data_IF_628933505598
#
_entry.id   IF_628933505598
#
_cell.length_a   1.000
_cell.length_b   1.000
_cell.length_c   1.000
_cell.angle_alpha   90.00
_cell.angle_beta   90.00
_cell.angle_gamma   90.00
#
_symmetry.space_group_name_H-M   'P 1'
#
loop_
_entity.id
_entity.type
_entity.pdbx_description
1 polymer ?
#
# COMPACT_ATOMS: atom_id res chain seq x y z
N UNK A 1 -15.79 2.98 1.33
CA UNK A 1 -14.32 2.57 2.13
C UNK A 1 -15.08 2.75 3.40
N UNK A 2 -15.15 1.57 4.26
CA UNK A 2 -15.66 1.43 5.99
C UNK A 2 -14.36 1.33 6.54
N UNK A 3 -14.77 2.53 7.84
CA UNK A 3 -13.86 2.67 8.89
C UNK A 3 -12.91 1.71 9.57
N UNK A 4 -13.74 0.58 9.79
CA UNK A 4 -13.09 -0.75 10.65
C UNK A 4 -11.77 -1.50 9.66
N UNK A 5 -12.06 -1.47 8.53
CA UNK A 5 -11.35 -1.92 7.62
C UNK A 5 -10.15 -0.88 7.47
N UNK A 6 -9.93 -0.06 7.57
CA UNK A 6 -8.68 1.15 7.56
C UNK A 6 -8.49 0.81 9.10
N UNK A 7 -8.83 0.63 10.26
CA UNK A 7 -8.69 0.76 11.35
C UNK A 7 -7.75 -0.60 11.43
N UNK A 8 -8.39 -2.10 10.69
CA UNK A 8 -7.55 -2.98 10.54
C UNK A 8 -6.34 -3.05 10.22
N UNK A 9 -6.51 -2.58 8.47
CA UNK A 9 -4.94 -2.03 7.84
C UNK A 9 -3.88 -1.51 8.28
N UNK A 10 -4.12 -0.74 9.09
CA UNK A 10 -3.48 0.57 10.08
C UNK A 10 -2.98 0.13 11.09
N UNK A 11 -3.85 -0.85 11.75
CA UNK A 11 -2.89 -1.70 12.77
C UNK A 11 -2.02 -2.85 12.77
N UNK A 12 -2.26 -3.37 11.08
CA UNK A 12 -1.55 -4.79 10.69
C UNK A 12 -0.75 -3.92 10.76
N UNK A 13 -0.23 -3.02 9.65
CA UNK A 13 0.89 -1.98 9.34
C UNK A 13 1.99 -1.53 10.40
N UNK A 14 0.76 -1.37 11.30
CA UNK A 14 1.62 -1.16 13.07
C UNK A 14 2.60 -2.06 13.32
N UNK A 15 1.61 -2.99 13.71
CA UNK A 15 1.97 -3.95 14.03
C UNK A 15 3.22 -4.64 13.61
N UNK A 16 3.14 -4.69 12.59
CA UNK A 16 4.54 -5.33 11.34
C UNK A 16 5.91 -4.07 11.50
N UNK A 17 5.76 -2.91 12.22
CA UNK A 17 6.66 -2.08 11.61
C UNK A 17 7.18 -1.24 10.50
N UNK A 18 5.70 -1.46 9.98
CA UNK A 18 6.46 -1.20 8.52
C UNK A 18 6.16 0.67 8.42
N UNK A 19 7.21 0.86 7.75
CA UNK A 19 7.14 2.71 7.01
C UNK A 19 6.27 2.35 6.00
N UNK A 20 5.58 3.76 6.00
CA UNK A 20 4.67 3.50 5.24
C UNK A 20 4.00 4.90 5.15
N UNK A 21 3.23 5.96 3.78
CA UNK A 21 2.67 6.71 3.65
C UNK A 21 1.53 6.86 2.98
N UNK A 22 0.36 7.00 4.30
CA UNK A 22 -0.92 7.17 3.47
C UNK A 22 -1.73 8.25 2.56
N UNK A 23 -1.27 8.21 1.08
CA UNK A 23 -1.76 9.50 -0.07
C UNK A 23 -3.09 9.83 -0.55
N UNK A 24 -3.23 10.08 -1.53
CA UNK A 24 -4.45 9.79 -2.11
C UNK A 24 -5.59 10.60 -1.14
N UNK A 25 -6.85 10.59 -1.67
CA UNK A 25 -8.26 10.79 -0.68
C UNK A 25 -8.45 10.65 0.77
N UNK A 26 -7.95 9.47 1.10
CA UNK A 26 -7.91 9.54 2.46
C UNK A 26 -6.71 10.38 2.98
N UNK A 27 -5.58 10.84 2.59
CA UNK A 27 -4.47 12.15 3.13
C UNK A 27 -5.20 13.25 3.57
N UNK A 28 -5.91 13.40 2.47
CA UNK A 28 -6.64 14.93 1.93
C UNK A 28 -8.32 15.07 2.96
N UNK A 29 -8.83 14.13 3.23
CA UNK A 29 -9.65 14.10 4.28
C UNK A 29 -8.73 14.03 5.78
N UNK A 30 -8.13 13.65 5.65
CA UNK A 30 -7.94 13.62 7.27
C UNK A 30 -6.86 14.86 7.61
N UNK A 31 -6.66 16.05 6.50
CA UNK A 31 -6.35 17.36 6.48
C UNK A 31 -7.44 18.18 6.47
N UNK A 32 -8.55 17.41 6.53
CA UNK A 32 -10.45 18.51 6.22
C UNK A 32 -10.54 19.05 5.00
N UNK A 33 -10.02 17.90 3.99
CA UNK A 33 -10.82 18.38 2.00
C UNK A 33 -11.37 17.18 2.18
N UNK A 34 -12.61 17.34 2.22
CA UNK A 34 -13.80 16.57 1.73
C UNK A 34 -13.18 15.91 0.37
N UNK A 35 -12.67 14.12 0.00
CA UNK A 35 -12.59 13.67 -1.47
C UNK A 35 -13.60 12.35 -0.94
N UNK A 36 -14.45 12.01 -2.12
CA UNK A 36 -15.02 10.43 -1.98
C UNK A 36 -13.32 9.64 -2.74
N UNK A 37 -13.21 8.33 -1.36
CA UNK A 37 -12.24 7.67 -2.03
C UNK A 37 -12.80 5.86 -1.35
N UNK A 38 -13.18 4.96 -2.37
CA UNK A 38 -12.45 3.85 -2.27
C UNK A 38 -12.26 2.80 -1.68
N UNK A 39 -11.05 3.11 -2.51
CA UNK A 39 -9.33 2.48 -1.86
C UNK A 39 -8.67 3.43 -0.86
N UNK A 40 -7.62 2.75 -0.35
CA UNK A 40 -6.22 2.96 0.52
C UNK A 40 -5.17 3.32 -0.35
N UNK A 41 -4.56 4.42 -0.87
CA UNK A 41 -3.48 4.13 -1.58
C UNK A 41 -2.37 4.44 -0.55
N UNK A 42 -1.15 3.41 -0.89
CA UNK A 42 -0.31 3.28 0.40
C UNK A 42 1.04 3.85 -0.54
N UNK A 43 1.75 4.42 -0.68
CA UNK A 43 3.84 4.20 -0.53
C UNK A 43 4.38 3.41 0.84
N UNK A 44 4.84 2.51 0.30
CA UNK A 44 5.64 1.61 1.62
C UNK A 44 7.00 2.29 1.06
N UNK A 45 8.09 1.99 1.83
CA UNK A 45 9.45 2.42 1.80
C UNK A 45 9.93 1.09 0.59
N UNK A 46 10.50 1.44 -0.46
CA UNK A 46 10.89 0.33 -1.27
C UNK A 46 12.01 -0.59 -0.55
N UNK A 47 12.45 -0.31 0.46
CA UNK A 47 13.70 -1.29 0.79
C UNK A 47 12.94 -3.03 1.24
N UNK A 48 13.53 -4.01 0.65
CA UNK A 48 12.99 -5.11 0.49
C UNK A 48 12.01 -5.97 1.35
N UNK A 49 12.60 -5.76 2.29
CA UNK A 49 12.61 -6.23 3.52
C UNK A 49 11.12 -5.76 4.16
N UNK A 50 11.16 -4.28 4.07
CA UNK A 50 9.60 -3.44 4.75
C UNK A 50 8.52 -3.92 3.51
N UNK A 51 9.01 -3.86 2.33
CA UNK A 51 8.06 -4.78 1.53
C UNK A 51 7.58 -6.26 1.46
N UNK A 52 8.28 -6.97 2.12
CA UNK A 52 7.84 -8.54 2.50
C UNK A 52 6.95 -8.16 3.61
N UNK A 53 7.65 -7.83 5.08
CA UNK A 53 6.76 -7.56 6.24
C UNK A 53 5.42 -6.93 5.31
N UNK A 54 5.39 -5.91 4.87
CA UNK A 54 3.82 -5.28 4.77
C UNK A 54 2.73 -6.07 3.72
N UNK A 55 3.52 -6.72 2.90
CA UNK A 55 2.31 -7.64 1.95
C UNK A 55 2.14 -8.13 2.81
N UNK A 56 2.69 -9.50 3.67
CA UNK A 56 2.27 -10.91 4.86
C UNK A 56 1.86 -9.88 5.57
N UNK A 57 2.18 -8.64 5.91
CA UNK A 57 0.91 -7.96 7.00
C UNK A 57 -0.68 -7.86 6.83
N UNK A 58 -0.55 -7.38 5.61
CA UNK A 58 -1.67 -7.34 4.65
C UNK A 58 -2.69 -8.76 4.54
N UNK A 59 -2.07 -10.30 3.84
CA UNK A 59 -2.46 -11.07 3.54
C UNK A 59 -2.76 -11.48 4.66
N UNK A 60 -2.05 -11.60 5.79
CA UNK A 60 -2.50 -11.94 7.16
C UNK A 60 -3.80 -11.59 7.30
N UNK A 61 -3.90 -10.47 7.08
CA UNK A 61 -5.81 -10.00 7.62
C UNK A 61 -6.90 -9.86 6.88
N UNK A 62 -6.53 -10.89 5.07
CA UNK A 62 -7.22 -11.51 4.36
C UNK A 62 -7.24 -10.63 3.21
N UNK A 63 -5.96 -9.65 2.67
CA UNK A 63 -5.67 -9.21 1.57
C UNK A 63 -5.22 -10.07 0.75
N UNK A 64 -5.47 -9.73 -0.49
CA UNK A 64 -4.27 -10.31 -1.56
C UNK A 64 -4.12 -9.74 -2.66
N UNK A 65 -3.42 -9.98 -3.53
CA UNK A 65 -2.88 -9.41 -4.82
C UNK A 65 -4.22 -9.53 -6.23
N UNK A 66 -4.09 -8.54 -6.88
CA UNK A 66 -5.32 -8.87 -7.64
C UNK A 66 -4.32 -9.89 -8.94
N UNK A 67 -3.45 -9.82 -9.21
CA UNK A 67 -2.46 -10.57 -9.85
C UNK A 67 -1.47 -11.20 -9.81
N UNK A 68 -1.36 -12.14 -9.85
CA UNK A 68 -0.38 -13.57 -10.05
C UNK A 68 1.11 -12.96 -9.42
N UNK A 69 1.47 -12.31 -8.01
CA UNK A 69 2.10 -11.75 -7.75
C UNK A 69 2.67 -12.34 -6.40
N UNK A 70 4.19 -13.02 -5.90
CA UNK A 70 4.13 -12.69 -4.50
C UNK A 70 4.96 -11.66 -3.64
N UNK A 71 4.58 -11.49 -2.16
CA UNK A 71 5.70 -10.20 -2.06
C UNK A 71 6.94 -10.53 -2.02
N UNK A 72 7.65 -11.40 -2.18
CA UNK A 72 9.12 -11.77 -2.83
C UNK A 72 8.92 -11.32 -4.03
N UNK A 73 8.50 -11.78 -4.78
CA UNK A 73 8.43 -10.82 -6.12
C UNK A 73 8.67 -9.42 -6.41
N UNK A 74 7.44 -8.74 -5.54
CA UNK A 74 7.15 -7.13 -5.34
C UNK A 74 8.28 -6.97 -4.63
N UNK A 75 9.13 -7.20 -3.32
CA UNK A 75 10.21 -6.92 -3.39
C UNK A 75 11.29 -7.03 -3.94
N UNK A 76 11.06 -7.38 -4.83
CA UNK A 76 12.56 -7.02 -6.22
C UNK A 76 12.83 -6.21 -7.26
N UNK A 77 13.49 -5.54 -6.78
CA UNK A 77 13.35 -3.89 -7.45
C UNK A 77 13.89 -4.20 -8.89
N UNK A 78 14.54 -4.82 -9.68
CA UNK A 78 14.08 -5.59 -10.98
C UNK A 78 12.91 -5.77 -11.55
N UNK A 79 11.85 -6.68 -10.62
CA UNK A 79 11.14 -7.03 -11.14
C UNK A 79 9.91 -5.87 -11.25
N UNK A 80 10.36 -4.66 -10.09
CA UNK A 80 9.13 -3.34 -10.12
C UNK A 80 9.37 -2.81 -11.31
N UNK A 81 10.48 -2.40 -11.63
CA UNK A 81 11.58 -1.57 -13.00
C UNK A 81 10.98 -2.56 -14.03
N UNK A 82 10.72 -3.07 -14.42
CA UNK A 82 10.58 -4.01 -15.17
C UNK A 82 8.69 -4.14 -15.40
N UNK A 83 8.05 -4.24 -14.58
CA UNK A 83 6.64 -3.91 -14.66
C UNK A 83 6.06 -2.27 -14.94
N UNK A 84 6.95 -1.25 -14.24
CA UNK A 84 7.00 -0.08 -14.17
C UNK A 84 6.99 -0.05 -16.29
N UNK A 85 7.93 0.06 -16.05
CA UNK A 85 8.65 0.21 -17.71
C UNK A 85 8.31 -0.89 -19.15
N UNK A 86 7.95 -1.90 -18.82
CA UNK A 86 7.16 -2.79 -20.04
C UNK A 86 5.69 -2.94 -19.68
N UNK A 87 5.29 -2.83 -18.41
CA UNK A 87 3.68 -3.14 -18.17
C UNK A 87 2.68 -1.62 -17.98
N UNK A 88 3.26 -0.29 -17.76
CA UNK A 88 3.07 0.73 -17.46
C UNK A 88 2.29 0.46 -16.10
N UNK A 89 2.55 -0.54 -15.40
CA UNK A 89 2.18 -0.69 -13.78
C UNK A 89 2.71 0.19 -12.55
N UNK A 90 1.68 1.23 -12.18
CA UNK A 90 1.92 2.25 -11.23
C UNK A 90 1.66 1.55 -9.89
N UNK A 91 0.69 0.88 -9.61
CA UNK A 91 -0.23 0.32 -8.18
C UNK A 91 0.11 -1.31 -8.42
N UNK A 92 0.19 -2.25 -7.37
CA UNK A 92 -0.39 -2.88 -6.93
C UNK A 92 -1.54 -3.05 -6.45
N UNK A 93 -2.63 -3.37 -6.95
CA UNK A 93 -4.10 -3.34 -5.98
C UNK A 93 -3.70 -4.56 -5.67
N UNK A 94 -4.86 -4.84 -4.19
CA UNK A 94 -4.85 -5.36 -3.07
C UNK A 94 -6.26 -5.71 -2.51
N UNK A 95 -7.13 -6.83 -2.66
CA UNK A 95 -8.47 -6.92 -2.64
C UNK A 95 -8.53 -8.04 -1.86
N UNK A 96 -9.97 -7.76 -0.92
CA UNK A 96 -10.34 -8.78 -0.05
C UNK A 96 -11.70 -9.26 0.01
N UNK A 97 -11.97 -10.69 0.51
CA UNK A 97 -13.53 -10.67 0.33
C UNK A 97 -14.51 -10.36 1.93
N UNK A 98 -13.12 -10.21 3.17
CA UNK A 98 -13.73 -9.50 4.35
C UNK A 98 -13.78 -7.89 4.27
N UNK A 99 -12.76 -7.61 3.54
CA UNK A 99 -12.58 -6.29 3.41
C UNK A 99 -13.24 -5.46 1.94
N UNK A 100 -13.86 -5.87 1.49
CA UNK A 100 -14.89 -5.50 -0.34
C UNK A 100 -14.77 -4.65 -0.69
N UNK A 101 -14.95 -2.90 0.40
CA UNK A 101 -15.42 -1.96 0.14
C UNK A 101 -14.20 -1.09 0.14
N UNK A 102 -13.29 -1.29 0.53
CA UNK A 102 -11.91 -0.94 0.65
C UNK A 102 -10.40 -1.98 0.62
N UNK A 103 -10.16 -1.66 -1.20
CA UNK A 103 -9.18 -2.20 -1.50
C UNK A 103 -7.82 -1.29 -1.15
N UNK A 104 -6.68 -1.95 -1.34
CA UNK A 104 -5.68 -1.05 -1.43
C UNK A 104 -4.58 -1.19 -2.52
N UNK A 105 -4.57 0.04 -2.77
CA UNK A 105 -3.31 -0.14 -4.00
C UNK A 105 -2.17 0.42 -3.73
N UNK A 106 -1.26 -0.54 -3.75
CA UNK A 106 0.57 -0.03 -3.02
C UNK A 106 1.32 0.16 -4.47
N UNK A 107 1.86 1.58 -4.17
CA UNK A 107 2.59 2.30 -5.39
C UNK A 107 4.09 1.30 -5.25
N UNK A 108 4.30 1.18 -6.98
CA UNK A 108 5.57 0.27 -7.07
C UNK A 108 6.61 1.00 -6.89
N UNK A 109 7.07 2.30 -7.15
CA UNK A 109 7.96 3.42 -6.92
C UNK A 109 7.21 4.76 -5.70
N UNK A 110 8.54 5.19 -5.32
CA UNK A 110 8.03 5.98 -4.32
C UNK A 110 8.15 7.82 -5.58
N UNK A 111 6.81 7.90 -5.43
CA UNK A 111 6.49 8.92 -5.85
C UNK A 111 7.04 10.49 -5.88
N UNK A 112 7.73 10.89 -4.21
CA UNK A 112 8.50 11.97 -3.89
C UNK A 112 9.75 11.26 -3.06
N UNK A 113 10.16 12.15 -2.44
CA UNK A 113 11.25 11.49 -1.49
C UNK A 113 10.90 11.32 -0.34
N UNK A 114 10.97 9.53 -0.28
CA UNK A 114 10.25 8.68 0.95
C UNK A 114 10.69 9.57 2.17
N UNK A 115 11.68 9.49 2.76
CA UNK A 115 12.63 9.43 3.58
C UNK A 115 12.04 11.53 4.33
N UNK A 116 12.24 12.37 3.29
CA UNK A 116 11.94 13.46 3.44
C UNK A 116 10.32 13.80 3.97
N UNK A 117 8.96 12.46 3.60
CA UNK A 117 8.11 12.58 4.11
C UNK A 117 7.65 11.89 5.31
N UNK A 118 8.30 10.54 5.16
CA UNK A 118 8.25 10.10 6.10
C UNK A 118 8.49 11.00 7.83
N UNK A 119 9.82 12.03 7.82
CA UNK A 119 10.14 12.42 8.46
C UNK A 119 8.98 13.74 9.20
N UNK A 120 7.90 13.65 8.56
CA UNK A 120 6.95 14.54 8.73
C UNK A 120 5.53 14.22 9.17
N UNK A 121 5.42 12.66 9.19
CA UNK A 121 4.31 11.82 9.51
C UNK A 121 4.40 11.33 11.10
#
# INVERSE_FOLDING_TARGET
>A
MEVRSVIAIANALKAAEIRYIVVGGLAVNAHGYERFTNDIDLVISLEPENIRRALHALIAIGYQPSIPITPEDFANAANRTMWHEEKAMLVLKLWSDHHRRTPIDVFIQEPFDFETEWNRV
#
